data_IF_516532069643
#
_entry.id   IF_516532069643
#
_cell.length_a   1.000
_cell.length_b   1.000
_cell.length_c   1.000
_cell.angle_alpha   90.00
_cell.angle_beta   90.00
_cell.angle_gamma   90.00
#
_symmetry.space_group_name_H-M   'P 1'
#
loop_
_entity.id
_entity.type
_entity.pdbx_description
1 polymer ?
#
# COMPACT_ATOMS: atom_id res chain seq x y z
N UNK A 1 12.20 -11.20 -21.77
CA UNK A 1 12.37 -12.32 -20.55
C UNK A 1 13.61 -12.07 -19.85
N UNK A 2 13.44 -11.49 -18.75
CA UNK A 2 14.38 -12.08 -17.82
C UNK A 2 15.07 -12.88 -17.29
N UNK A 3 16.48 -13.30 -17.86
CA UNK A 3 16.98 -14.79 -17.59
C UNK A 3 17.36 -14.27 -16.61
N UNK A 4 16.40 -14.98 -15.19
CA UNK A 4 17.15 -15.64 -14.08
C UNK A 4 17.35 -16.79 -14.19
N UNK A 5 19.10 -16.97 -13.97
CA UNK A 5 20.19 -17.51 -14.37
C UNK A 5 19.61 -18.94 -13.09
N UNK A 6 18.97 -18.51 -12.01
CA UNK A 6 18.93 -19.00 -10.85
C UNK A 6 17.33 -18.79 -10.24
N UNK A 7 16.18 -19.42 -10.33
CA UNK A 7 14.84 -19.51 -9.29
C UNK A 7 14.68 -18.78 -8.43
N UNK A 8 15.77 -19.18 -7.67
CA UNK A 8 15.91 -18.52 -5.88
C UNK A 8 16.11 -16.86 -5.92
N UNK A 9 16.81 -16.32 -6.88
CA UNK A 9 17.44 -15.44 -7.19
C UNK A 9 16.27 -14.59 -7.69
N UNK A 10 15.28 -15.38 -8.46
CA UNK A 10 14.07 -14.32 -8.76
C UNK A 10 12.72 -14.53 -7.83
N UNK A 11 12.99 -15.41 -7.05
CA UNK A 11 12.64 -14.80 -5.56
C UNK A 11 12.59 -13.60 -5.02
N UNK A 12 13.83 -13.72 -4.28
CA UNK A 12 14.14 -12.92 -4.13
C UNK A 12 14.07 -11.54 -4.34
N UNK A 13 14.17 -11.28 -5.45
CA UNK A 13 14.19 -10.25 -6.41
C UNK A 13 12.11 -9.55 -5.97
N UNK A 14 11.78 -10.69 -6.47
CA UNK A 14 10.55 -10.30 -6.30
C UNK A 14 9.90 -9.93 -4.74
N UNK A 15 10.14 -10.71 -3.68
CA UNK A 15 10.42 -10.70 -2.64
C UNK A 15 10.63 -9.27 -1.97
N UNK A 16 11.85 -8.93 -2.75
CA UNK A 16 12.46 -7.63 -2.51
C UNK A 16 11.49 -6.20 -2.35
N UNK A 17 10.87 -6.64 -3.71
CA UNK A 17 10.20 -5.47 -4.38
C UNK A 17 8.60 -5.46 -4.24
N UNK A 18 8.32 -6.36 -3.22
CA UNK A 18 7.17 -6.48 -2.31
C UNK A 18 6.90 -5.85 -1.55
N UNK A 19 8.14 -6.38 -0.65
CA UNK A 19 8.62 -5.68 1.20
C UNK A 19 8.83 -4.05 0.73
N UNK A 20 9.51 -3.42 -0.33
CA UNK A 20 9.90 -2.38 0.03
C UNK A 20 8.63 -1.93 -0.70
N UNK A 21 7.84 -1.86 -1.34
CA UNK A 21 6.41 -1.53 -1.98
C UNK A 21 5.15 -1.53 -0.84
N UNK A 22 5.13 -2.46 -0.24
CA UNK A 22 4.62 -2.61 1.14
C UNK A 22 4.52 -1.80 2.34
N UNK A 23 6.28 -1.47 2.61
CA UNK A 23 6.82 -0.58 3.52
C UNK A 23 6.46 0.88 3.26
N UNK A 24 6.53 1.03 1.77
CA UNK A 24 6.29 2.63 1.47
C UNK A 24 4.71 2.68 1.54
N UNK A 25 3.85 2.17 1.11
CA UNK A 25 2.39 1.69 1.19
C UNK A 25 1.89 1.97 2.95
N UNK A 26 2.43 1.35 3.59
CA UNK A 26 2.60 1.46 5.30
C UNK A 26 2.84 2.98 6.02
N UNK A 27 3.92 2.93 5.11
CA UNK A 27 4.26 4.62 5.99
C UNK A 27 3.53 5.75 5.64
N UNK A 28 2.89 5.46 4.04
CA UNK A 28 1.49 6.64 3.53
C UNK A 28 0.71 6.56 4.93
N UNK A 29 0.09 5.29 4.73
CA UNK A 29 -1.04 5.35 5.88
C UNK A 29 -1.04 5.50 7.22
N UNK A 30 0.42 5.18 8.13
CA UNK A 30 0.08 5.65 9.51
C UNK A 30 0.88 6.99 9.24
N UNK A 31 1.84 7.73 8.57
CA UNK A 31 2.90 8.96 8.44
C UNK A 31 1.71 10.11 7.73
N UNK A 32 2.03 9.60 6.24
CA UNK A 32 1.36 10.81 5.50
C UNK A 32 0.12 11.31 4.91
N UNK A 33 -0.46 10.23 5.48
CA UNK A 33 -2.38 10.36 4.60
C UNK A 33 -3.12 10.85 6.08
N UNK A 34 -2.40 10.67 7.85
CA UNK A 34 -2.80 11.81 9.09
C UNK A 34 -2.39 12.67 8.83
N UNK A 35 -1.48 13.30 8.38
CA UNK A 35 -0.80 14.75 7.99
C UNK A 35 -1.64 15.39 6.95
N UNK A 36 -1.60 14.35 5.49
CA UNK A 36 -2.14 15.53 4.51
C UNK A 36 -3.77 15.70 5.17
N UNK A 37 -4.43 14.72 6.12
CA UNK A 37 -6.38 14.65 6.31
C UNK A 37 -6.04 15.88 7.82
N UNK A 38 -5.17 16.16 8.45
CA UNK A 38 -4.97 16.87 9.85
C UNK A 38 -4.86 18.24 9.06
N UNK A 39 -3.79 18.63 8.13
CA UNK A 39 -3.95 19.73 7.32
C UNK A 39 -5.06 20.46 6.46
N UNK A 40 -5.84 19.44 6.13
CA UNK A 40 -6.70 19.85 5.31
C UNK A 40 -7.82 20.17 6.14
N UNK A 41 -8.18 19.73 7.29
CA UNK A 41 -8.97 19.74 8.56
C UNK A 41 -8.48 21.44 8.84
N UNK A 42 -7.46 21.73 9.15
CA UNK A 42 -6.63 22.55 9.69
C UNK A 42 -7.25 23.50 8.59
N UNK A 43 -6.85 24.16 7.88
CA UNK A 43 -6.95 24.53 6.64
C UNK A 43 -8.37 25.24 6.48
N UNK A 44 -9.55 24.23 6.68
CA UNK A 44 -11.02 24.15 6.86
C UNK A 44 -11.35 24.80 8.07
N UNK A 45 -11.27 24.58 9.22
CA UNK A 45 -10.97 24.99 10.54
C UNK A 45 -10.64 26.48 10.98
N UNK A 46 -9.20 26.58 10.19
CA UNK A 46 -8.89 27.51 11.02
C UNK A 46 -8.53 29.23 9.42
N UNK A 47 -9.01 28.77 8.45
CA UNK A 47 -9.04 29.18 7.44
C UNK A 47 -10.29 29.74 7.10
N UNK A 48 -11.24 29.03 6.85
CA UNK A 48 -13.05 29.31 6.85
C UNK A 48 -13.69 29.96 8.12
N UNK A 49 -13.07 28.97 9.30
CA UNK A 49 -13.60 29.27 9.95
C UNK A 49 -14.66 28.50 11.20
N UNK A 50 -14.86 28.09 12.27
CA UNK A 50 -15.68 26.70 12.69
C UNK A 50 -16.76 26.62 12.35
N UNK A 51 -17.68 28.10 12.17
CA UNK A 51 -18.78 28.16 12.08
C UNK A 51 -19.34 27.82 10.58
N UNK A 52 -17.63 27.65 9.58
CA UNK A 52 -18.12 27.69 8.06
C UNK A 52 -19.10 26.11 7.61
N UNK A 53 -19.06 24.93 8.40
CA UNK A 53 -19.75 24.02 8.02
C UNK A 53 -21.07 23.83 8.47
N UNK A 54 -21.89 24.98 9.17
CA UNK A 54 -22.69 25.51 9.55
C UNK A 54 -23.44 26.64 8.20
N UNK A 55 -22.20 27.01 8.02
CA UNK A 55 -23.06 28.04 6.55
C UNK A 55 -23.03 27.17 5.81
N UNK A 56 -22.38 26.53 5.37
CA UNK A 56 -22.59 25.00 4.10
C UNK A 56 -23.99 25.05 3.99
N UNK A 57 -24.52 24.34 5.18
CA UNK A 57 -25.81 23.65 5.41
C UNK A 57 -27.26 24.89 5.27
N UNK A 58 -26.88 26.03 5.33
CA UNK A 58 -27.85 27.26 5.63
C UNK A 58 -28.32 28.17 4.49
N UNK A 59 -26.92 28.31 3.51
CA UNK A 59 -26.90 29.05 2.12
C UNK A 59 -26.57 30.38 2.98
N UNK A 60 -25.54 30.61 3.72
CA UNK A 60 -25.46 31.76 4.07
C UNK A 60 -24.21 32.27 3.09
N UNK A 61 -24.01 33.90 2.97
CA UNK A 61 -23.22 34.80 2.05
C UNK A 61 -21.47 34.35 3.20
N UNK A 62 -20.52 33.81 1.98
CA UNK A 62 -19.30 33.73 1.94
C UNK A 62 -18.72 34.22 1.83
N UNK A 63 -17.30 35.36 2.49
CA UNK A 63 -16.07 35.91 2.74
C UNK A 63 -15.50 35.36 1.15
N UNK A 64 -15.24 36.00 0.59
CA UNK A 64 -13.58 35.22 -0.89
C UNK A 64 -12.40 34.30 -0.06
N UNK A 65 -12.11 35.24 1.44
CA UNK A 65 -11.31 34.29 2.51
C UNK A 65 -11.49 32.65 2.68
N UNK A 66 -12.88 32.70 3.11
CA UNK A 66 -14.01 31.56 3.25
C UNK A 66 -13.61 30.71 2.17
N UNK A 67 -13.98 31.06 1.01
CA UNK A 67 -14.46 30.24 -0.38
C UNK A 67 -12.97 29.92 -0.65
N UNK A 68 -11.85 30.33 -0.30
CA UNK A 68 -10.26 29.94 -0.91
C UNK A 68 -9.80 29.19 0.01
N UNK A 69 -9.99 28.87 0.78
CA UNK A 69 -9.43 28.23 2.04
C UNK A 69 -10.20 27.01 1.96
N UNK A 70 -11.87 26.87 1.57
CA UNK A 70 -13.03 25.61 1.48
C UNK A 70 -11.86 24.96 0.35
N UNK A 71 -11.58 25.92 -0.65
CA UNK A 71 -11.34 25.31 -2.16
C UNK A 71 -9.98 24.48 -2.03
N UNK A 72 -9.12 25.17 -1.46
CA UNK A 72 -7.48 24.04 -1.29
C UNK A 72 -8.39 23.18 0.02
N UNK A 73 -8.61 23.58 1.20
CA UNK A 73 -8.91 22.07 1.89
C UNK A 73 -9.77 21.15 1.63
N UNK A 74 -11.03 21.10 1.30
CA UNK A 74 -11.24 20.40 0.17
C UNK A 74 -10.56 19.81 -0.96
N UNK A 75 -9.96 20.48 -2.08
CA UNK A 75 -9.19 20.03 -2.54
C UNK A 75 -7.99 18.79 -2.37
N UNK A 76 -7.36 19.66 -1.21
CA UNK A 76 -6.36 18.69 -0.43
C UNK A 76 -6.87 17.25 -0.07
N UNK A 77 -8.07 16.99 0.29
CA UNK A 77 -8.92 15.66 0.93
C UNK A 77 -9.39 15.25 -0.44
N UNK A 78 -9.65 15.61 -1.03
CA UNK A 78 -9.88 14.62 -2.72
C UNK A 78 -8.46 14.49 -3.34
N UNK A 79 -7.98 15.00 -3.38
CA UNK A 79 -6.49 14.41 -3.91
C UNK A 79 -5.77 13.49 -2.87
N UNK A 80 -5.94 13.59 -1.49
CA UNK A 80 -5.55 12.46 -1.14
C UNK A 80 -6.41 11.42 -0.69
N UNK A 81 -7.93 11.54 -1.36
CA UNK A 81 -8.73 10.30 -1.15
C UNK A 81 -8.46 9.56 -2.85
N UNK A 82 -8.05 10.40 -3.40
CA UNK A 82 -7.99 9.60 -5.28
C UNK A 82 -6.09 9.19 -5.01
N UNK A 83 -5.44 9.64 -3.97
CA UNK A 83 -4.30 9.36 -3.88
C UNK A 83 -4.25 7.91 -3.22
N UNK A 84 -5.11 7.80 -1.92
CA UNK A 84 -5.02 6.83 -1.19
C UNK A 84 -6.08 5.43 -1.84
N UNK A 85 -6.66 5.30 -2.95
CA UNK A 85 -7.52 4.83 -3.59
C UNK A 85 -6.64 4.11 -4.60
N UNK A 86 -5.64 5.05 -5.55
CA UNK A 86 -4.53 4.79 -6.21
C UNK A 86 -3.37 3.46 -5.52
N UNK A 87 -3.11 4.10 -4.47
CA UNK A 87 -2.00 2.81 -3.94
C UNK A 87 -2.41 1.83 -3.39
N UNK A 88 -4.10 1.78 -3.10
CA UNK A 88 -4.72 0.43 -2.18
C UNK A 88 -4.66 -0.37 -3.56
N UNK A 89 -5.26 0.04 -5.11
CA UNK A 89 -5.12 -0.77 -5.69
C UNK A 89 -3.83 -0.95 -6.35
N UNK A 90 -2.90 -0.14 -6.63
CA UNK A 90 -1.25 -0.86 -6.90
C UNK A 90 -0.71 -1.72 -5.96
N UNK A 91 -0.95 -1.68 -4.63
CA UNK A 91 -0.94 -2.87 -3.79
C UNK A 91 -1.57 -4.44 -3.30
N UNK A 92 -2.88 -3.89 -4.04
CA UNK A 92 -3.19 -5.15 -4.47
C UNK A 92 -2.98 -5.83 -5.59
N UNK A 93 -2.70 -4.83 -6.84
CA UNK A 93 -1.81 -5.82 -8.10
C UNK A 93 -0.58 -6.46 -8.01
N UNK A 94 -0.17 -5.36 -6.92
CA UNK A 94 1.25 -5.86 -6.51
C UNK A 94 1.55 -7.24 -6.31
N UNK A 95 0.93 -7.26 -5.15
CA UNK A 95 0.95 -8.83 -3.96
C UNK A 95 0.17 -9.65 -4.90
N UNK A 96 -1.18 -9.68 -5.77
CA UNK A 96 -1.24 -10.26 -6.44
C UNK A 96 -0.74 -11.47 -7.71
N UNK A 97 0.60 -10.15 -8.55
CA UNK A 97 1.04 -10.43 -9.50
C UNK A 97 2.19 -11.27 -8.73
N UNK A 98 2.80 -10.74 -7.70
CA UNK A 98 3.96 -11.40 -6.86
C UNK A 98 3.70 -12.60 -6.35
N UNK A 99 2.67 -12.97 -5.78
CA UNK A 99 2.03 -14.38 -5.99
C UNK A 99 2.12 -15.38 -6.51
N UNK A 100 1.13 -14.84 -7.43
CA UNK A 100 1.47 -15.59 -8.84
C UNK A 100 2.71 -16.25 -9.47
N UNK A 101 3.91 -15.40 -9.82
CA UNK A 101 5.06 -15.11 -9.86
C UNK A 101 5.88 -15.99 -9.04
N UNK A 102 5.74 -16.02 -8.19
CA UNK A 102 6.34 -16.87 -6.73
C UNK A 102 5.73 -18.08 -6.78
N UNK A 103 4.40 -18.42 -7.01
CA UNK A 103 3.90 -19.62 -7.47
C UNK A 103 4.28 -20.57 -8.36
N UNK A 104 4.20 -19.72 -9.60
CA UNK A 104 4.84 -20.68 -10.37
C UNK A 104 6.25 -20.67 -10.93
N UNK A 105 6.91 -20.05 -10.12
CA UNK A 105 8.30 -20.57 -10.17
C UNK A 105 8.71 -21.46 -9.13
N UNK A 106 7.82 -21.51 -8.16
CA UNK A 106 7.63 -22.88 -6.92
C UNK A 106 7.01 -24.68 -7.61
N UNK A 107 6.23 -24.15 -8.61
CA UNK A 107 5.62 -25.38 -9.36
C UNK A 107 6.77 -25.51 -10.50
N UNK A 108 7.27 -24.90 -11.10
CA UNK A 108 8.39 -25.24 -12.01
C UNK A 108 10.01 -25.76 -11.23
N UNK A 109 10.15 -25.71 -10.29
CA UNK A 109 11.10 -25.90 -8.83
C UNK A 109 10.49 -27.00 -8.15
N UNK A 110 9.51 -27.54 -8.15
CA UNK A 110 8.70 -28.46 -7.08
C UNK A 110 8.69 -27.55 -5.09
N UNK A 111 9.35 -26.76 -5.23
CA UNK A 111 9.77 -26.28 -4.00
C UNK A 111 8.30 -25.69 -3.21
N UNK A 112 7.64 -26.52 -2.78
CA UNK A 112 6.19 -26.17 -2.76
C UNK A 112 6.42 -25.07 -1.30
N UNK A 113 7.49 -25.28 -0.57
CA UNK A 113 7.41 -24.20 0.73
C UNK A 113 7.73 -22.60 0.31
N UNK A 114 7.52 -22.63 -0.61
CA UNK A 114 8.09 -20.76 -1.39
C UNK A 114 6.66 -20.50 -1.37
N UNK A 115 5.18 -21.22 -1.36
CA UNK A 115 3.83 -20.96 -1.74
C UNK A 115 3.75 -20.29 -0.23
N UNK A 116 4.31 -19.01 0.29
CA UNK A 116 3.97 -18.40 1.27
C UNK A 116 2.74 -17.45 1.34
N UNK A 117 2.90 -16.61 0.18
CA UNK A 117 2.14 -15.35 0.20
C UNK A 117 0.52 -15.36 -0.18
N UNK A 118 0.19 -16.69 -0.51
CA UNK A 118 -1.34 -16.92 -0.93
C UNK A 118 -2.16 -16.15 0.50
N UNK A 119 -2.31 -16.19 1.34
CA UNK A 119 -2.57 -15.97 2.73
C UNK A 119 -2.83 -14.55 2.72
N UNK A 120 -1.83 -13.63 2.05
CA UNK A 120 -1.70 -12.13 1.77
C UNK A 120 -2.89 -11.67 0.89
N UNK A 121 -2.66 -12.50 -0.30
CA UNK A 121 -3.58 -12.07 -1.42
C UNK A 121 -5.12 -12.21 -1.02
N UNK A 122 -5.27 -13.24 -0.52
CA UNK A 122 -6.94 -13.69 0.17
C UNK A 122 -6.98 -12.27 1.47
N UNK A 123 -6.27 -11.60 2.04
CA UNK A 123 -6.65 -11.16 2.60
C UNK A 123 -6.79 -9.43 2.36
N UNK A 124 -6.00 -9.12 1.41
CA UNK A 124 -6.02 -8.06 0.43
C UNK A 124 -7.20 -8.13 -0.57
N UNK A 125 -7.64 -9.31 -0.98
CA UNK A 125 -8.53 -9.42 -2.04
C UNK A 125 -10.14 -8.97 -1.19
N UNK A 126 -10.21 -9.46 0.30
CA UNK A 126 -11.26 -9.45 0.88
C UNK A 126 -11.32 -7.89 1.56
N UNK A 127 -10.14 -7.10 1.87
CA UNK A 127 -10.22 -5.69 2.40
C UNK A 127 -10.98 -5.10 0.72
N UNK A 128 -11.79 -5.46 0.15
CA UNK A 128 -13.12 -4.72 -0.91
C UNK A 128 -14.51 -4.55 -0.13
N UNK A 129 -14.30 -5.65 1.65
CA UNK A 129 -15.68 -5.81 1.82
C UNK A 129 -15.07 -5.13 3.11
N UNK A 130 -13.73 -5.48 3.71
CA UNK A 130 -13.99 -4.45 5.04
C UNK A 130 -12.47 -4.08 5.08
N UNK A 131 -12.60 -2.68 5.05
CA UNK A 131 -10.99 -2.00 5.03
C UNK A 131 -9.93 -2.08 5.83
N UNK A 132 -10.20 -2.52 7.26
CA UNK A 132 -9.24 -2.50 7.86
C UNK A 132 -8.35 -3.44 7.51
N UNK A 133 -8.85 -4.70 7.17
CA UNK A 133 -8.00 -6.01 6.40
C UNK A 133 -7.33 -5.66 5.25
N UNK A 134 -7.40 -4.41 4.68
CA UNK A 134 -6.56 -4.09 3.59
C UNK A 134 -4.97 -3.79 4.51
N UNK A 135 -4.56 -3.28 6.07
CA UNK A 135 -3.95 -2.68 6.73
C UNK A 135 -3.10 -4.06 7.12
N UNK A 136 -4.08 -4.88 7.76
CA UNK A 136 -3.42 -6.48 7.74
C UNK A 136 -3.16 -7.01 6.60
N UNK A 137 -3.33 -6.92 5.91
CA UNK A 137 -2.90 -7.66 4.65
C UNK A 137 -1.77 -7.26 3.89
N UNK A 138 -1.22 -5.64 4.25
CA UNK A 138 -0.31 -5.39 4.12
C UNK A 138 1.20 -5.86 4.53
N UNK A 139 0.34 -5.41 6.27
CA UNK A 139 1.74 -6.51 7.09
C UNK A 139 1.62 -7.90 6.88
N UNK A 140 1.07 -8.63 6.39
CA UNK A 140 1.02 -10.14 6.33
C UNK A 140 2.39 -9.88 5.01
N UNK A 141 1.40 -9.60 3.99
CA UNK A 141 2.54 -9.46 2.98
C UNK A 141 4.08 -8.87 3.19
N UNK A 142 4.22 -7.78 3.61
CA UNK A 142 5.60 -7.36 4.19
C UNK A 142 6.17 -8.60 5.00
N UNK A 143 5.66 -9.16 5.65
CA UNK A 143 6.45 -10.22 6.50
C UNK A 143 6.68 -11.33 6.10
N UNK A 144 5.87 -11.59 5.21
CA UNK A 144 6.09 -13.11 4.66
C UNK A 144 7.05 -12.58 2.82
N UNK A 145 6.57 -11.95 2.56
CA UNK A 145 8.39 -11.30 2.22
C UNK A 145 9.45 -11.06 2.90
N UNK A 146 9.49 -11.03 3.91
CA UNK A 146 10.81 -11.12 4.33
C UNK A 146 11.25 -12.06 4.41
N UNK A 147 9.99 -13.30 4.73
CA UNK A 147 10.30 -14.62 5.06
C UNK A 147 10.51 -15.31 3.51
N UNK A 148 10.17 -14.75 3.05
CA UNK A 148 11.09 -15.56 1.50
C UNK A 148 11.93 -14.84 1.30
N UNK A 149 12.49 -13.62 1.11
CA UNK A 149 14.12 -13.31 1.25
C UNK A 149 14.93 -14.38 2.20
N UNK A 150 14.48 -14.31 3.17
CA UNK A 150 15.28 -15.08 4.01
C UNK A 150 15.93 -16.53 3.48
N UNK A 151 14.51 -17.30 3.30
CA UNK A 151 14.98 -18.50 2.88
C UNK A 151 15.77 -18.74 1.13
N UNK A 152 15.65 -17.71 0.52
CA UNK A 152 16.24 -17.76 -0.88
C UNK A 152 17.32 -17.28 -0.76
N UNK A 153 17.87 -16.58 0.18
CA UNK A 153 18.86 -15.56 0.45
C UNK A 153 19.93 -16.61 1.14
N UNK A 154 19.42 -17.50 2.18
CA UNK A 154 20.18 -18.90 2.35
C UNK A 154 20.87 -20.17 1.71
N UNK A 155 19.46 -19.79 0.36
CA UNK A 155 19.98 -21.19 -0.49
C UNK A 155 20.83 -19.99 -1.73
N UNK A 156 20.56 -19.23 -1.72
CA UNK A 156 21.72 -18.30 -2.61
C UNK A 156 23.46 -18.53 -1.73
N UNK A 157 23.60 -18.19 -0.80
CA UNK A 157 24.72 -18.47 -0.03
C UNK A 157 24.96 -19.50 0.33
N UNK A 158 24.34 -20.66 0.52
CA UNK A 158 24.62 -21.71 0.05
C UNK A 158 25.31 -22.44 -1.19
N UNK A 159 25.10 -21.72 -2.42
CA UNK A 159 25.34 -22.19 -4.11
C UNK A 159 26.92 -21.69 -3.83
N UNK A 160 27.45 -20.29 -3.57
CA UNK A 160 28.64 -20.20 -3.69
C UNK A 160 29.87 -20.94 -2.54
N UNK A 161 29.38 -21.50 -1.65
CA UNK A 161 30.41 -22.36 -1.02
C UNK A 161 30.65 -24.09 -1.83
N UNK A 162 30.13 -23.65 -2.62
CA UNK A 162 30.64 -25.45 -3.32
C UNK A 162 31.79 -24.90 -4.98
#
# INVERSE_FOLDING_TARGET
MNNFANPAQAIFFLASNLKRKMTGTLIFHFVILPILVGASFAILLIGAGPDFFEKIGKNKDYTTRELVCALIGYGLLIVTGITNFVMWISAMVKISSTCNQVRNIAQMTGNFQLDILGSAKILVLFSLLFWPLYIVGLFIARSKASQLMMVTGMQQGGYNSF
#
